data_IF_915961444675
#
_entry.id   IF_915961444675
#
_cell.length_a   1.000
_cell.length_b   1.000
_cell.length_c   1.000
_cell.angle_alpha   90.00
_cell.angle_beta   90.00
_cell.angle_gamma   90.00
#
_symmetry.space_group_name_H-M   'P 1'
#
loop_
_entity.id
_entity.type
_entity.pdbx_description
1 polymer ?
#
# COMPACT_ATOMS: atom_id res chain seq x y z
N UNK A 1 -11.73 1.52 17.67
CA UNK A 1 -11.91 0.85 16.24
C UNK A 1 -11.70 0.90 14.98
N UNK A 2 -13.03 1.95 14.97
CA UNK A 2 -12.99 2.80 13.57
C UNK A 2 -11.59 3.64 13.40
N UNK A 3 -10.76 4.10 14.06
CA UNK A 3 -9.84 5.13 13.71
C UNK A 3 -8.42 4.28 13.10
N UNK A 4 -8.45 3.48 14.02
CA UNK A 4 -7.31 2.46 13.30
C UNK A 4 -7.67 2.10 11.98
N UNK A 5 -8.53 1.49 11.88
CA UNK A 5 -9.04 1.09 10.21
C UNK A 5 -8.71 2.13 9.20
N UNK A 6 -9.23 3.18 9.71
CA UNK A 6 -8.70 4.94 8.91
C UNK A 6 -7.35 4.75 8.47
N UNK A 7 -6.58 4.38 9.85
CA UNK A 7 -5.48 5.00 9.45
C UNK A 7 -4.49 4.03 8.95
N UNK A 8 -4.79 2.80 8.97
CA UNK A 8 -4.63 1.66 7.88
C UNK A 8 -4.66 1.64 6.16
N UNK A 9 -5.91 2.50 5.52
CA UNK A 9 -6.00 2.97 5.08
C UNK A 9 -5.58 4.04 4.36
N UNK A 10 -5.39 4.82 5.06
CA UNK A 10 -4.54 5.98 4.97
C UNK A 10 -2.90 5.61 4.58
N UNK A 11 -2.45 4.94 5.55
CA UNK A 11 -1.21 3.80 5.52
C UNK A 11 -1.29 3.63 3.71
N UNK A 12 -2.37 2.49 3.41
CA UNK A 12 -2.24 1.94 2.33
C UNK A 12 -2.34 3.07 0.73
N UNK A 13 -3.09 4.25 1.24
CA UNK A 13 -2.71 5.30 0.15
C UNK A 13 -2.03 5.88 0.03
N UNK A 14 -1.70 6.58 0.90
CA UNK A 14 -0.15 7.24 0.95
C UNK A 14 1.23 6.24 0.27
N UNK A 15 1.24 4.71 0.91
CA UNK A 15 2.09 3.94 0.21
C UNK A 15 1.87 3.88 -1.17
N UNK A 16 0.70 3.64 -2.06
CA UNK A 16 0.51 3.52 -3.29
C UNK A 16 0.52 5.03 -3.92
N UNK A 17 0.07 6.24 -3.53
CA UNK A 17 0.38 7.28 -4.10
C UNK A 17 2.27 7.52 -4.10
N UNK A 18 2.67 7.40 -2.96
CA UNK A 18 4.56 7.42 -2.51
C UNK A 18 5.23 6.41 -3.82
N UNK A 19 4.96 4.98 -3.86
CA UNK A 19 4.92 4.10 -4.99
C UNK A 19 5.21 5.29 -6.44
N UNK A 20 3.89 5.22 -6.73
CA UNK A 20 3.66 6.00 -8.42
C UNK A 20 4.58 7.16 -8.38
N UNK A 21 4.74 8.20 -7.55
CA UNK A 21 5.54 9.35 -7.67
C UNK A 21 7.29 8.82 -8.05
N UNK A 22 7.46 7.37 -7.61
CA UNK A 22 9.12 7.07 -7.76
C UNK A 22 8.97 6.32 -9.16
N UNK A 23 8.03 5.36 -9.34
CA UNK A 23 8.14 4.61 -10.55
C UNK A 23 7.60 5.60 -11.79
N UNK A 24 6.74 6.00 -11.25
CA UNK A 24 6.03 6.85 -12.93
C UNK A 24 6.47 8.32 -13.28
N UNK A 25 7.10 8.55 -12.10
CA UNK A 25 7.63 9.52 -12.37
C UNK A 25 6.71 10.97 -11.82
N UNK A 26 5.57 10.73 -11.11
CA UNK A 26 4.63 11.78 -11.01
C UNK A 26 4.36 13.02 -10.77
N UNK A 27 5.66 13.05 -9.98
CA UNK A 27 6.48 14.53 -8.93
C UNK A 27 8.02 14.11 -8.37
N UNK A 28 7.94 15.55 -7.26
CA UNK A 28 9.43 15.38 -7.05
C UNK A 28 9.53 14.43 -6.22
N UNK A 29 11.22 13.52 -5.93
CA UNK A 29 11.45 12.59 -5.51
C UNK A 29 11.12 13.13 -3.42
N UNK A 30 11.17 14.20 -3.26
CA UNK A 30 10.62 14.45 -2.26
C UNK A 30 9.46 14.15 -1.40
N UNK A 31 8.29 14.36 -2.51
CA UNK A 31 6.80 14.12 -2.56
C UNK A 31 6.78 12.68 -1.93
N UNK A 32 7.81 11.55 -2.84
CA UNK A 32 7.63 10.11 -1.96
C UNK A 32 8.30 9.68 -0.76
N UNK A 33 9.15 10.40 -0.29
CA UNK A 33 9.44 10.42 0.96
C UNK A 33 8.67 11.22 1.91
N UNK A 34 7.56 12.08 1.67
CA UNK A 34 6.92 12.79 2.52
C UNK A 34 5.48 11.70 2.81
N UNK A 35 4.96 11.01 1.20
CA UNK A 35 3.94 10.28 1.48
C UNK A 35 4.50 8.48 2.13
N UNK A 36 5.70 8.48 2.02
CA UNK A 36 6.48 7.00 2.57
C UNK A 36 6.55 7.70 4.09
N UNK A 37 6.59 8.80 4.66
CA UNK A 37 6.47 9.20 5.70
C UNK A 37 5.35 9.12 6.52
N UNK A 38 4.35 9.74 5.58
CA UNK A 38 2.79 9.63 6.13
C UNK A 38 2.67 8.07 5.91
N UNK A 39 2.86 7.20 5.54
CA UNK A 39 2.18 6.14 5.52
C UNK A 39 2.96 5.34 6.38
N UNK A 40 4.03 5.35 7.06
CA UNK A 40 4.93 4.59 8.43
C UNK A 40 3.83 5.23 9.26
N UNK A 41 4.08 6.81 9.25
CA UNK A 41 3.28 7.56 10.57
C UNK A 41 1.81 6.68 10.81
N UNK A 42 0.76 6.33 9.80
CA UNK A 42 -0.22 6.06 9.69
C UNK A 42 -0.09 4.44 10.19
N UNK A 43 0.52 4.16 9.39
CA UNK A 43 0.74 2.44 10.26
C UNK A 43 0.89 2.10 11.94
N UNK A 44 1.90 3.01 12.55
CA UNK A 44 2.34 3.23 13.67
C UNK A 44 0.83 3.97 14.84
N UNK A 45 0.26 4.75 14.10
CA UNK A 45 -0.84 4.98 14.55
C UNK A 45 -2.15 4.41 14.31
N UNK A 46 -1.93 3.43 13.51
CA UNK A 46 -3.15 2.36 13.23
C UNK A 46 -3.14 0.98 14.43
N UNK A 47 -1.99 1.05 14.75
CA UNK A 47 -1.35 -0.19 15.87
C UNK A 47 -1.65 0.72 17.64
N UNK A 48 -1.20 1.68 17.51
CA UNK A 48 -1.68 2.81 19.13
C UNK A 48 -3.10 2.78 18.71
N UNK A 49 -3.93 2.50 17.45
CA UNK A 49 -5.51 2.72 17.61
C UNK A 49 -5.99 0.92 17.96
N UNK A 50 -5.54 0.38 18.02
CA UNK A 50 -6.11 -1.01 18.61
C UNK A 50 -5.64 -2.18 16.78
N UNK A 51 -5.16 -1.90 16.10
CA UNK A 51 -4.63 -2.71 15.19
C UNK A 51 -3.23 -3.51 15.81
N UNK A 52 -3.67 -5.16 15.27
CA UNK A 52 -2.14 -5.71 15.79
C UNK A 52 -1.19 -5.20 15.12
N UNK A 53 0.20 -5.24 15.96
CA UNK A 53 1.01 -5.21 15.37
C UNK A 53 1.69 -6.39 14.36
N UNK A 54 0.97 -7.23 14.58
CA UNK A 54 1.35 -8.58 13.40
C UNK A 54 1.06 -8.27 11.88
N UNK A 55 -0.28 -7.33 12.24
CA UNK A 55 -0.38 -6.96 10.88
C UNK A 55 0.66 -6.36 9.98
N UNK A 56 0.84 -4.65 10.20
CA UNK A 56 2.20 -4.25 9.45
C UNK A 56 3.28 -5.03 10.00
N UNK A 57 3.77 -5.29 10.60
CA UNK A 57 5.15 -5.94 10.52
C UNK A 57 5.20 -7.36 9.75
N UNK A 58 4.13 -8.08 9.70
CA UNK A 58 3.97 -9.02 8.52
C UNK A 58 3.94 -8.75 7.61
N UNK A 59 3.33 -7.44 7.23
CA UNK A 59 3.19 -6.89 5.37
C UNK A 59 4.67 -6.33 5.46
N UNK A 60 5.36 -5.95 6.18
CA UNK A 60 7.07 -5.47 5.77
C UNK A 60 7.85 -6.73 5.49
N UNK A 61 7.57 -7.93 6.48
CA UNK A 61 8.19 -8.85 6.04
C UNK A 61 7.97 -9.40 5.16
N UNK A 62 6.84 -9.86 4.40
CA UNK A 62 6.22 -10.34 3.57
C UNK A 62 6.37 -9.55 1.95
N UNK A 63 6.52 -8.83 2.26
CA UNK A 63 7.36 -7.81 1.32
C UNK A 63 8.99 -7.67 0.44
N UNK A 64 9.35 -7.79 1.91
CA UNK A 64 10.55 -8.18 1.59
C UNK A 64 10.82 -8.94 1.36
N UNK A 65 10.06 -10.59 1.92
CA UNK A 65 10.39 -11.75 1.14
C UNK A 65 9.85 -11.93 0.19
N UNK A 66 9.22 -10.75 -0.66
CA UNK A 66 9.02 -10.97 -2.18
C UNK A 66 9.59 -10.06 -2.63
N UNK A 67 11.17 -9.57 -2.39
CA UNK A 67 12.24 -8.75 -3.20
C UNK A 67 11.29 -7.31 -3.67
N UNK A 68 10.49 -6.93 -2.68
CA UNK A 68 9.78 -5.57 -3.19
C UNK A 68 10.68 -4.51 -2.34
N UNK A 69 11.36 -4.71 -1.29
CA UNK A 69 11.98 -3.72 -0.40
C UNK A 69 13.56 -3.66 -1.49
N UNK A 70 13.68 -3.07 -2.38
CA UNK A 70 14.57 -3.31 -3.28
C UNK A 70 15.47 -1.78 -3.14
N UNK A 71 14.93 -0.65 -3.25
CA UNK A 71 15.38 0.80 -2.45
C UNK A 71 15.26 0.94 -1.39
N UNK A 72 16.79 1.47 -0.64
CA UNK A 72 17.12 1.96 0.04
C UNK A 72 15.70 2.60 1.43
N UNK A 73 15.26 3.56 0.29
CA UNK A 73 13.75 4.23 1.18
C UNK A 73 12.39 3.61 1.69
N UNK A 74 12.31 2.19 0.75
CA UNK A 74 11.82 1.37 0.91
C UNK A 74 12.44 0.10 2.17
N UNK A 75 13.52 -0.04 2.11
CA UNK A 75 13.92 -0.75 3.18
C UNK A 75 13.76 0.25 4.95
N UNK A 76 13.81 1.14 4.52
CA UNK A 76 14.13 2.28 6.10
C UNK A 76 12.87 2.20 6.49
N UNK A 77 11.83 2.67 5.81
CA UNK A 77 9.99 2.74 6.03
C UNK A 77 9.86 1.19 6.40
N UNK A 78 10.04 0.38 6.07
CA UNK A 78 10.00 -0.69 6.71
C UNK A 78 10.37 -1.25 7.87
N UNK A 79 11.72 -0.89 8.05
CA UNK A 79 12.57 -1.09 9.19
C UNK A 79 11.55 0.07 10.50
N UNK A 80 11.35 0.80 10.17
CA UNK A 80 10.91 2.34 10.86
C UNK A 80 9.35 1.58 11.76
N UNK A 81 8.39 1.13 10.53
CA UNK A 81 7.18 0.68 10.90
C UNK A 81 7.32 -0.83 11.72
N UNK A 82 8.43 -1.47 11.74
CA UNK A 82 8.56 -2.44 12.39
C UNK A 82 9.25 -2.01 13.95
N UNK A 83 9.50 -1.75 14.07
CA UNK A 83 10.12 -0.98 14.96
C UNK A 83 8.96 -0.07 16.14
N UNK A 84 8.55 0.83 15.32
CA UNK A 84 7.35 1.72 15.59
C UNK A 84 6.66 0.93 16.16
N UNK A 85 6.02 -0.38 15.38
CA UNK A 85 4.60 -1.13 15.54
C UNK A 85 5.40 -1.67 16.46
N UNK A 86 6.16 -2.64 17.21
CA UNK A 86 6.54 -3.17 18.46
C UNK A 86 6.74 -2.59 19.82
N UNK A 87 7.24 -1.03 19.29
CA UNK A 87 7.63 0.38 20.53
C UNK A 87 5.58 0.37 20.88
N UNK A 88 4.83 0.44 20.12
CA UNK A 88 3.23 1.08 20.39
C UNK A 88 3.00 0.26 20.57
N UNK A 89 2.38 -1.26 20.12
CA UNK A 89 1.41 -2.32 20.09
C UNK A 89 2.38 -3.52 20.71
N UNK A 90 3.42 -3.53 21.41
CA UNK A 90 3.93 -4.79 21.90
C UNK A 90 4.36 -5.75 20.64
N UNK A 91 5.56 -6.74 21.32
CA UNK A 91 5.63 -7.80 20.26
C UNK A 91 4.69 -8.39 19.77
N UNK A 92 4.51 -8.46 18.09
CA UNK A 92 3.68 -9.09 17.57
C UNK A 92 3.54 -10.80 17.93
N UNK A 93 2.60 -11.23 17.53
CA UNK A 93 2.29 -12.13 18.10
C UNK A 93 2.91 -13.56 16.77
N UNK A 94 3.66 -14.32 16.92
CA UNK A 94 4.30 -15.01 15.55
C UNK A 94 3.11 -15.65 14.72
N UNK A 95 2.42 -16.12 15.44
CA UNK A 95 1.57 -16.99 14.88
C UNK A 95 0.75 -16.07 13.11
N UNK A 96 0.49 -15.25 14.03
CA UNK A 96 -0.54 -14.20 13.29
C UNK A 96 0.59 -13.57 11.90
N UNK A 97 1.63 -13.16 12.55
CA UNK A 97 2.79 -12.40 11.48
C UNK A 97 3.32 -13.52 10.62
N UNK A 98 3.26 -14.30 10.87
CA UNK A 98 3.88 -15.51 9.61
C UNK A 98 2.97 -15.62 8.82
N UNK A 99 1.42 -16.01 9.66
CA UNK A 99 0.31 -15.88 8.59
C UNK A 99 0.43 -14.36 7.16
N UNK A 100 0.27 -13.38 7.88
CA UNK A 100 0.56 -11.97 6.93
C UNK A 100 1.56 -12.24 6.04
N UNK A 101 2.88 -12.16 7.14
CA UNK A 101 4.01 -12.60 5.63
C UNK A 101 3.87 -13.22 4.74
N UNK A 102 3.36 -14.60 5.13
CA UNK A 102 3.16 -15.69 4.04
C UNK A 102 1.90 -15.54 2.90
N UNK A 103 1.01 -14.50 3.29
CA UNK A 103 -0.18 -13.94 2.44
C UNK A 103 0.52 -12.96 1.44
N UNK A 104 1.04 -11.61 2.23
CA UNK A 104 1.72 -10.89 1.24
C UNK A 104 2.45 -11.11 0.64
N UNK A 105 3.38 -12.38 1.27
CA UNK A 105 4.10 -13.05 -0.38
C UNK A 105 3.72 -13.55 -1.30
N UNK A 106 2.89 -14.26 -1.02
CA UNK A 106 2.11 -14.90 -1.97
C UNK A 106 1.42 -14.46 -2.75
N UNK A 107 0.71 -12.78 -2.12
CA UNK A 107 0.06 -11.84 -2.91
C UNK A 107 0.63 -11.57 -4.24
N UNK A 108 2.01 -11.57 -4.37
CA UNK A 108 2.96 -11.07 -5.06
C UNK A 108 3.29 -12.12 -6.01
N UNK A 109 3.72 -13.06 -5.62
CA UNK A 109 3.90 -14.18 -6.48
C UNK A 109 2.53 -14.45 -7.13
N UNK A 110 1.39 -14.09 -6.57
CA UNK A 110 0.00 -13.92 -7.76
C UNK A 110 0.05 -13.00 -8.72
N UNK A 111 0.55 -11.37 -8.29
CA UNK A 111 0.76 -10.53 -9.31
C UNK A 111 1.48 -10.70 -10.18
N UNK A 112 3.17 -11.62 -10.28
CA UNK A 112 3.87 -11.84 -10.63
C UNK A 112 3.41 -12.66 -11.90
N UNK A 113 2.27 -13.74 -11.91
CA UNK A 113 1.96 -14.47 -12.85
C UNK A 113 0.65 -14.23 -13.44
N UNK A 114 0.79 -12.76 -13.46
CA UNK A 114 -0.42 -11.97 -14.37
C UNK A 114 -1.82 -11.97 -13.65
N UNK A 115 -1.94 -12.75 -12.51
CA UNK A 115 -3.18 -12.74 -11.68
C UNK A 115 -3.92 -11.77 -10.96
N UNK A 116 -3.42 -10.51 -12.05
CA UNK A 116 -3.72 -9.64 -11.13
C UNK A 116 -5.47 -8.87 -11.10
N UNK A 117 -6.30 -9.73 -9.96
CA UNK A 117 -7.03 -9.09 -9.62
C UNK A 117 -7.42 -7.83 -9.50
N UNK A 118 -6.46 -6.79 -9.59
CA UNK A 118 -6.69 -5.51 -9.60
C UNK A 118 -5.87 -5.52 -7.84
N UNK A 119 -6.25 -6.06 -6.72
CA UNK A 119 -6.55 -6.39 -5.47
C UNK A 119 -5.50 -7.31 -5.17
N UNK A 120 -5.06 -7.37 -3.60
CA UNK A 120 -4.09 -8.48 -2.53
C UNK A 120 -5.21 -9.58 -2.43
N UNK A 121 -5.01 -10.62 -3.19
CA UNK A 121 -6.14 -11.52 -3.07
C UNK A 121 -6.38 -12.51 -2.24
N UNK A 122 -4.76 -12.95 -1.96
CA UNK A 122 -4.37 -14.00 -0.98
C UNK A 122 -4.72 -13.54 0.68
N UNK A 123 -4.36 -11.78 0.91
CA UNK A 123 -4.31 -11.56 2.31
C UNK A 123 -6.33 -11.14 2.47
N UNK A 124 -6.70 -10.96 1.09
CA UNK A 124 -8.27 -10.71 1.31
C UNK A 124 -9.00 -11.79 1.60
N UNK A 125 -8.82 -13.08 1.30
CA UNK A 125 -9.51 -13.95 1.49
C UNK A 125 -8.82 -15.27 2.72
N UNK A 126 -7.32 -14.88 2.67
CA UNK A 126 -6.97 -15.80 3.47
C UNK A 126 -6.81 -15.12 5.32
N UNK A 127 -7.15 -14.14 4.87
CA UNK A 127 -7.43 -13.31 6.49
C UNK A 127 -8.69 -13.90 7.19
N UNK A 128 -9.61 -13.54 6.48
CA UNK A 128 -11.13 -13.80 6.78
C UNK A 128 -10.98 -15.12 6.97
N UNK A 129 -10.54 -16.06 5.98
CA UNK A 129 -10.68 -16.87 6.18
C UNK A 129 -9.92 -18.27 7.92
N UNK A 130 -8.57 -17.54 8.18
CA UNK A 130 -7.81 -17.56 9.21
C UNK A 130 -8.90 -16.96 10.28
N UNK A 131 -9.43 -15.88 10.16
CA UNK A 131 -10.57 -15.54 11.17
C UNK A 131 -11.27 -16.55 11.77
N UNK A 132 -12.39 -17.12 10.31
CA UNK A 132 -13.65 -17.69 10.31
C UNK A 132 -12.67 -18.71 11.63
N UNK A 133 -11.69 -19.27 10.98
CA UNK A 133 -11.38 -21.02 11.76
C UNK A 133 -10.39 -20.80 13.33
N UNK A 134 -10.57 -19.35 14.03
CA UNK A 134 -10.06 -18.78 14.87
C UNK A 134 -8.76 -18.83 15.23
N UNK A 135 -8.19 -18.64 13.91
CA UNK A 135 -6.77 -18.61 14.00
C UNK A 135 -5.62 -17.24 14.24
N UNK A 136 -6.86 -16.11 14.01
CA UNK A 136 -6.48 -14.49 14.05
C UNK A 136 -7.36 -13.67 14.59
N UNK A 137 -7.06 -12.87 15.07
CA UNK A 137 -8.43 -11.85 15.26
C UNK A 137 -8.94 -11.13 14.35
N UNK A 138 -10.35 -10.33 14.39
CA UNK A 138 -11.11 -9.99 13.03
C UNK A 138 -10.33 -8.42 13.11
N UNK A 139 -9.55 -7.83 13.73
CA UNK A 139 -8.57 -6.25 13.53
C UNK A 139 -7.63 -6.55 12.22
N UNK A 140 -6.92 -8.21 12.24
CA UNK A 140 -6.47 -8.27 10.57
C UNK A 140 -7.14 -8.37 9.47
N UNK A 141 -8.10 -8.78 9.10
CA UNK A 141 -8.61 -9.05 7.73
C UNK A 141 -9.36 -7.40 7.81
N UNK A 142 -10.09 -6.87 8.77
CA UNK A 142 -10.62 -5.52 8.70
C UNK A 142 -9.24 -4.23 8.08
N UNK A 143 -8.01 -4.89 8.92
CA UNK A 143 -7.02 -3.77 8.18
C UNK A 143 -6.84 -4.35 7.32
N UNK A 144 -6.42 -5.22 6.70
CA UNK A 144 -6.21 -5.64 5.49
C UNK A 144 -7.41 -5.33 4.21
N UNK A 145 -8.18 -4.89 4.59
CA UNK A 145 -9.05 -4.83 3.53
C UNK A 145 -9.17 -3.13 3.86
N UNK A 146 -9.10 -2.56 4.51
CA UNK A 146 -8.60 -0.95 4.71
C UNK A 146 -7.80 -0.81 3.99
N UNK A 147 -6.49 -1.22 4.23
CA UNK A 147 -5.40 -1.04 3.69
C UNK A 147 -5.40 -1.15 2.10
N UNK A 148 -5.59 -2.44 2.18
CA UNK A 148 -5.97 -2.36 0.39
C UNK A 148 -7.13 -1.35 -0.31
N UNK A 149 -7.91 -1.31 0.03
CA UNK A 149 -8.84 -0.07 0.20
C UNK A 149 -8.33 1.02 -0.29
N UNK A 150 -7.46 1.39 0.56
CA UNK A 150 -6.81 2.73 0.59
C UNK A 150 -5.81 2.82 -0.62
N UNK A 151 -5.08 1.59 -0.48
CA UNK A 151 -3.67 1.36 -1.84
C UNK A 151 -4.50 1.37 -3.38
N UNK A 152 -5.73 0.79 -3.50
CA UNK A 152 -6.65 1.00 -4.72
C UNK A 152 -7.08 2.30 -4.92
N UNK A 153 -7.47 3.10 -4.10
CA UNK A 153 -7.92 4.44 -3.95
C UNK A 153 -6.94 5.39 -4.69
N UNK A 154 -5.26 5.17 -4.19
CA UNK A 154 -4.10 5.96 -4.41
C UNK A 154 -3.71 5.40 -6.25
N UNK A 155 -3.63 4.44 -6.62
CA UNK A 155 -4.21 4.27 -8.03
C UNK A 155 -4.79 4.55 -8.45
N UNK A 156 -6.05 4.33 -8.38
CA UNK A 156 -7.37 4.92 -9.20
C UNK A 156 -7.00 6.73 -9.05
N UNK A 157 -6.72 7.28 -7.98
CA UNK A 157 -6.61 8.70 -8.00
C UNK A 157 -5.01 8.89 -9.04
N UNK A 158 -4.50 8.46 -9.34
CA UNK A 158 -3.29 8.59 -10.36
C UNK A 158 -3.86 8.26 -11.72
N UNK A 159 -4.08 6.88 -11.78
CA UNK A 159 -5.13 6.60 -13.67
C UNK A 159 -5.81 8.21 -13.87
N UNK A 160 -6.31 8.63 -12.53
CA UNK A 160 -7.65 9.67 -13.54
C UNK A 160 -6.70 10.83 -13.54
N UNK A 161 -5.93 10.81 -12.43
CA UNK A 161 -4.91 12.69 -12.89
C UNK A 161 -4.48 12.53 -14.26
N UNK A 162 -3.79 11.38 -14.71
CA UNK A 162 -3.21 11.08 -15.78
C UNK A 162 -4.01 11.18 -17.02
N UNK A 163 -4.96 10.21 -17.24
CA UNK A 163 -6.24 10.75 -18.37
C UNK A 163 -6.27 12.30 -18.21
N UNK A 164 -6.44 13.31 -17.23
CA UNK A 164 -6.55 14.25 -17.44
C UNK A 164 -5.44 15.31 -17.75
N UNK A 165 -4.27 14.83 -18.07
CA UNK A 165 -3.31 15.42 -18.52
C UNK A 165 -2.73 15.07 -19.66
N UNK A 166 -3.14 13.94 -20.21
CA UNK A 166 -3.11 13.18 -21.60
C UNK A 166 -4.35 13.79 -22.40
N UNK A 167 -5.66 14.07 -22.02
CA UNK A 167 -7.01 14.30 -22.55
C UNK A 167 -6.63 15.89 -22.93
N UNK A 168 -5.67 16.84 -22.55
CA UNK A 168 -5.38 18.60 -23.25
C UNK A 168 -4.68 18.84 -23.77
N UNK A 169 -3.53 17.34 -24.05
CA UNK A 169 -2.81 17.98 -25.64
C UNK A 169 -3.40 16.83 -26.74
N UNK A 170 -4.62 17.67 -27.28
CA UNK A 170 -5.40 17.09 -28.22
C UNK A 170 -6.56 17.76 -29.09
N UNK A 171 -6.69 19.01 -28.78
CA UNK A 171 -7.07 20.36 -29.33
C UNK A 171 -6.32 21.67 -29.74
N UNK A 172 -5.53 21.56 -30.31
CA UNK A 172 -4.49 22.91 -30.23
C UNK A 172 -3.55 22.78 -31.76
N UNK A 173 -3.72 22.38 -33.22
CA UNK A 173 -3.30 22.65 -34.12
C UNK A 173 -4.18 23.17 -34.96
N UNK A 174 -4.55 24.11 -35.47
CA UNK A 174 -4.27 25.26 -36.79
C UNK A 174 -4.45 24.55 -38.21
N UNK A 175 -5.50 25.10 -38.23
CA UNK A 175 -5.79 24.63 -39.86
C UNK A 175 -6.62 26.54 -39.84
N UNK A 176 -6.04 27.89 -40.25
CA UNK A 176 -5.98 28.85 -40.49
C UNK A 176 -4.95 29.69 -41.44
N UNK A 177 -4.75 29.91 -42.37
CA UNK A 177 -4.31 31.09 -43.12
C UNK A 177 -2.59 30.19 -43.71
N UNK A 178 -2.25 30.50 -44.76
CA UNK A 178 -2.21 31.07 -45.95
C UNK A 178 -0.59 31.50 -46.25
N UNK A 179 -0.06 31.50 -46.86
CA UNK A 179 0.50 31.89 -48.24
C UNK A 179 1.33 31.67 -49.16
N UNK A 180 1.45 31.34 -50.27
CA UNK A 180 2.85 31.51 -51.30
C UNK A 180 3.29 30.36 -51.51
N UNK A 181 2.91 29.91 -52.92
CA UNK A 181 3.97 29.70 -54.03
C UNK A 181 2.75 29.32 -55.21
#
# INVERSE_FOLDING_TARGET
>A
MWSGALMTAVSGLALKLGDDVLDEGLGPESLAVVLSCAAVAASVCAVGMGVPPSFPVGLSIGNAVAGKLDEPVHVVAAVVVCIGSVAVGGIPDPVSTSLVASLAALDEVMHDKGLDLGVRPALKVGLPVAWVVGVVPLELPVAAWCFDAGYHLGGWIVVRASNRAGGGAGRGSSEGCGTCE
#
